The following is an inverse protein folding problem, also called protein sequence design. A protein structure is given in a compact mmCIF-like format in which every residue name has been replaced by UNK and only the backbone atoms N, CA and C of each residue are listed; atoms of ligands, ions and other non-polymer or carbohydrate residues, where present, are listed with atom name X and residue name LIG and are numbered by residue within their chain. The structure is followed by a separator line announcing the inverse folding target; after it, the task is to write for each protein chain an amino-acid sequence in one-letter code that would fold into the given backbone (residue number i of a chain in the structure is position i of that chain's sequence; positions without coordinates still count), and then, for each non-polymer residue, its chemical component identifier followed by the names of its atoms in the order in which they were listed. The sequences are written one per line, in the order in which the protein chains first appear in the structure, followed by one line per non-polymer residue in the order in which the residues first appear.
data_IF_863476989842
#
_entry.id   IF_863476989842
#
_cell.length_a   1.000
_cell.length_b   1.000
_cell.length_c   1.000
_cell.angle_alpha   90.00
_cell.angle_beta   90.00
_cell.angle_gamma   90.00
#
_symmetry.space_group_name_H-M   'P 1'
#
loop_
_entity.id
_entity.type
_entity.pdbx_description
1 polymer ?
#
# COMPACT_ATOMS: atom_id res chain seq x y z
N UNK A 1 -30.21 -10.13 12.50
CA UNK A 1 -30.10 -8.51 12.28
C UNK A 1 -31.07 -8.21 11.58
N UNK A 2 -31.84 -7.10 11.34
CA UNK A 2 -32.95 -5.98 10.89
C UNK A 2 -32.42 -5.46 10.15
N UNK A 3 -32.27 -5.48 8.79
CA UNK A 3 -31.91 -4.38 7.30
C UNK A 3 -31.57 -3.27 8.05
N UNK A 4 -32.34 -2.25 8.73
CA UNK A 4 -32.60 -1.29 9.55
C UNK A 4 -31.19 -1.35 10.53
N UNK A 5 -31.02 -1.97 11.48
CA UNK A 5 -30.05 -2.04 11.98
C UNK A 5 -28.65 -2.57 11.37
N UNK A 6 -28.61 -2.94 10.28
CA UNK A 6 -27.91 -3.65 9.46
C UNK A 6 -27.29 -2.15 8.62
N UNK A 7 -27.87 -1.64 8.04
CA UNK A 7 -27.63 0.22 8.02
C UNK A 7 -27.32 1.57 9.01
N UNK A 8 -27.80 0.84 9.89
CA UNK A 8 -27.60 1.86 11.13
C UNK A 8 -25.41 1.85 11.34
N UNK A 9 -25.65 0.41 11.68
CA UNK A 9 -24.37 -0.15 12.34
C UNK A 9 -22.98 -0.18 10.81
N UNK A 10 -23.98 0.01 9.70
CA UNK A 10 -22.76 0.26 8.19
C UNK A 10 -22.75 1.99 8.13
N UNK A 11 -23.31 2.78 9.00
CA UNK A 11 -23.18 4.37 8.73
C UNK A 11 -22.24 4.87 10.44
N UNK A 12 -22.65 3.96 11.65
CA UNK A 12 -22.16 4.48 12.50
C UNK A 12 -20.40 4.01 12.31
N UNK A 13 -20.39 2.93 11.73
CA UNK A 13 -18.81 2.34 11.54
C UNK A 13 -18.26 3.29 10.34
N UNK A 14 -18.95 3.68 9.47
CA UNK A 14 -18.64 4.89 8.28
C UNK A 14 -17.99 6.10 9.15
N UNK A 15 -19.27 6.62 9.87
CA UNK A 15 -18.82 7.88 10.73
C UNK A 15 -17.10 7.71 11.73
N UNK A 16 -17.13 6.51 12.45
CA UNK A 16 -16.04 6.38 12.98
C UNK A 16 -14.69 6.06 12.52
N UNK A 17 -15.16 5.47 10.65
CA UNK A 17 -13.82 5.07 10.33
C UNK A 17 -13.52 6.99 9.93
N UNK A 18 -14.27 7.67 9.26
CA UNK A 18 -13.97 8.97 8.73
C UNK A 18 -13.38 9.85 10.63
N UNK A 19 -13.78 10.02 11.58
CA UNK A 19 -13.61 10.65 12.48
C UNK A 19 -12.02 9.61 12.73
N UNK A 20 -11.61 9.15 12.97
CA UNK A 20 -10.41 8.27 12.93
C UNK A 20 -9.30 9.24 11.86
N UNK A 21 -10.10 9.12 10.88
CA UNK A 21 -8.90 9.47 9.91
C UNK A 21 -8.54 11.02 9.81
N UNK A 22 -9.85 11.97 10.83
CA UNK A 22 -9.14 13.70 11.35
C UNK A 22 -8.49 13.39 12.71
N UNK A 23 -9.40 12.24 13.33
CA UNK A 23 -8.18 12.34 14.35
C UNK A 23 -6.82 11.98 15.02
N UNK A 24 -6.43 11.12 13.97
CA UNK A 24 -4.71 11.00 13.70
C UNK A 24 -4.19 12.12 12.53
N UNK A 25 -5.06 12.93 12.83
CA UNK A 25 -3.98 14.72 11.82
C UNK A 25 -3.63 14.52 10.50
N UNK A 26 -4.53 13.19 9.66
CA UNK A 26 -4.20 13.22 8.29
C UNK A 26 -4.72 13.89 7.18
N UNK A 27 -5.69 14.47 7.82
CA UNK A 27 -6.67 15.26 7.27
C UNK A 27 -7.65 16.57 8.24
N UNK A 28 -7.59 17.44 7.40
CA UNK A 28 -8.36 18.59 8.44
C UNK A 28 -9.39 18.20 8.96
N UNK A 29 -10.66 17.52 8.01
CA UNK A 29 -11.64 17.37 7.55
C UNK A 29 -12.46 16.31 6.72
N UNK A 30 -13.74 15.98 7.00
CA UNK A 30 -14.45 14.73 5.78
C UNK A 30 -14.25 15.94 4.36
N UNK A 31 -14.31 17.14 4.35
CA UNK A 31 -13.79 17.25 2.81
C UNK A 31 -13.13 16.54 1.98
N UNK A 32 -11.68 17.07 2.95
CA UNK A 32 -10.46 16.49 2.12
C UNK A 32 -10.20 14.98 2.16
N UNK A 33 -10.87 14.22 3.06
CA UNK A 33 -10.44 13.09 2.90
C UNK A 33 -11.73 12.58 2.13
N UNK A 34 -13.05 13.17 1.22
CA UNK A 34 -13.63 12.60 0.42
C UNK A 34 -12.43 13.50 -1.29
N UNK A 35 -12.15 14.44 -1.42
CA UNK A 35 -11.13 14.34 -2.38
C UNK A 35 -10.34 14.04 -2.58
N UNK A 36 -9.13 13.36 -1.63
CA UNK A 36 -8.60 12.11 -1.48
C UNK A 36 -8.55 10.87 -1.97
N UNK A 37 -10.29 10.41 -1.37
CA UNK A 37 -10.15 8.94 -1.56
C UNK A 37 -11.28 8.93 -2.78
N UNK A 38 -11.35 10.17 -4.10
CA UNK A 38 -12.29 10.36 -4.97
C UNK A 38 -13.78 10.68 -4.33
N UNK A 39 -14.07 10.57 -3.51
CA UNK A 39 -15.44 10.01 -2.82
C UNK A 39 -16.18 11.45 -3.02
N UNK A 40 -17.33 11.45 -3.09
CA UNK A 40 -18.35 12.88 -3.62
C UNK A 40 -18.83 13.08 -2.16
N UNK A 41 -18.19 14.53 -1.63
CA UNK A 41 -18.35 14.90 -0.27
C UNK A 41 -20.42 14.67 0.03
N UNK A 42 -20.63 15.25 -1.38
CA UNK A 42 -22.28 15.51 -1.16
C UNK A 42 -23.50 14.07 -0.46
N UNK A 43 -22.41 12.70 -1.53
CA UNK A 43 -22.38 11.33 -1.50
C UNK A 43 -22.71 11.11 0.09
N UNK A 44 -21.38 11.09 0.75
CA UNK A 44 -21.11 11.01 1.74
C UNK A 44 -21.87 11.29 2.99
N UNK A 45 -21.93 12.82 3.12
CA UNK A 45 -22.92 13.69 3.75
C UNK A 45 -24.27 13.04 3.82
N UNK A 46 -24.81 12.76 2.54
CA UNK A 46 -26.19 11.81 2.58
C UNK A 46 -26.23 10.71 3.74
N UNK A 47 -25.28 10.08 3.38
CA UNK A 47 -25.27 8.73 4.21
C UNK A 47 -24.99 8.86 5.63
N UNK A 48 -23.69 9.79 6.30
CA UNK A 48 -23.86 10.14 7.43
C UNK A 48 -25.18 10.61 7.77
N UNK A 49 -25.82 11.57 7.55
CA UNK A 49 -27.32 12.21 7.77
C UNK A 49 -28.28 10.90 7.67
N UNK A 50 -27.72 10.27 7.48
CA UNK A 50 -29.07 9.21 7.25
C UNK A 50 -30.39 9.40 6.14
N UNK A 51 -29.90 10.21 5.37
CA UNK A 51 -30.68 10.49 4.27
C UNK A 51 -30.97 10.02 2.89
N UNK A 52 -30.03 8.47 2.89
CA UNK A 52 -29.47 7.23 2.26
C UNK A 52 -28.79 6.67 3.02
N UNK A 53 -29.54 5.32 2.81
CA UNK A 53 -28.65 3.90 3.37
C UNK A 53 -28.06 3.46 2.79
N UNK A 54 -26.87 3.05 3.63
CA UNK A 54 -25.53 2.04 3.30
C UNK A 54 -25.55 0.66 3.33
N UNK A 55 -26.38 0.38 1.97
CA UNK A 55 -26.71 -0.94 1.09
C UNK A 55 -25.44 -1.90 1.00
N UNK A 56 -25.50 -3.06 0.51
CA UNK A 56 -24.27 -3.82 0.38
C UNK A 56 -23.54 -3.47 -0.16
N UNK A 57 -23.76 -3.39 -1.63
CA UNK A 57 -22.98 -2.88 -2.44
C UNK A 57 -22.54 -1.08 -2.86
N UNK A 58 -22.77 -0.61 -1.88
CA UNK A 58 -22.50 0.79 -1.58
C UNK A 58 -21.08 0.51 0.21
N UNK A 59 -21.94 -0.68 0.78
CA UNK A 59 -20.57 -0.76 1.73
C UNK A 59 -18.99 -1.34 1.32
N UNK A 60 -18.93 -2.22 0.27
CA UNK A 60 -18.15 -2.54 -0.55
C UNK A 60 -17.49 -1.76 -1.02
N UNK A 61 -18.10 -0.62 -2.15
CA UNK A 61 -17.83 0.18 -2.65
C UNK A 61 -17.05 0.86 -1.63
N UNK A 62 -17.61 1.55 -0.72
CA UNK A 62 -16.95 2.60 0.32
C UNK A 62 -15.85 1.83 0.73
N UNK A 63 -15.52 0.54 1.16
CA UNK A 63 -14.74 -0.03 1.76
C UNK A 63 -13.03 -0.13 0.44
N UNK A 64 -13.59 -0.42 -0.88
CA UNK A 64 -12.77 -0.34 -1.47
C UNK A 64 -12.09 0.84 -1.68
N UNK A 65 -12.91 1.83 -1.92
CA UNK A 65 -12.32 3.01 -2.28
C UNK A 65 -11.52 3.59 -0.66
N UNK A 66 -12.37 3.55 0.00
CA UNK A 66 -11.16 3.86 1.66
C UNK A 66 -10.12 3.02 1.91
N UNK A 67 -9.73 2.15 0.92
CA UNK A 67 -8.64 0.91 1.16
C UNK A 67 -8.85 -0.04 2.38
N UNK A 68 -10.22 -0.04 2.99
CA UNK A 68 -10.26 -0.92 4.18
C UNK A 68 -10.77 -2.47 3.67
N UNK A 69 -10.35 -3.27 4.69
CA UNK A 69 -10.90 -4.78 4.62
C UNK A 69 -12.14 -5.05 4.46
N UNK A 70 -12.98 -6.33 3.50
CA UNK A 70 -13.59 -6.47 2.81
C UNK A 70 -14.38 -6.28 4.39
N UNK A 71 -15.82 -6.24 4.27
CA UNK A 71 -16.72 -6.28 5.97
C UNK A 71 -16.08 -5.87 6.63
N UNK A 72 -15.61 -4.61 6.67
CA UNK A 72 -15.36 -4.21 7.90
C UNK A 72 -16.44 -3.03 8.33
N UNK A 73 -17.13 -2.57 7.65
CA UNK A 73 -18.52 -1.97 7.79
C UNK A 73 -19.84 -2.83 8.58
N UNK A 74 -19.46 -3.90 8.41
CA UNK A 74 -20.39 -5.12 9.10
C UNK A 74 -20.36 -5.46 9.98
N UNK A 75 -18.98 -5.14 10.55
CA UNK A 75 -19.03 -5.74 11.88
C UNK A 75 -19.41 -4.80 13.09
N UNK A 76 -19.48 -6.03 14.37
CA UNK A 76 -20.62 -5.09 15.35
C UNK A 76 -19.70 -4.66 16.47
N UNK A 77 -18.10 -4.08 16.18
CA UNK A 77 -17.32 -3.91 17.16
C UNK A 77 -16.99 -2.68 15.76
N UNK A 78 -17.05 -1.34 16.70
CA UNK A 78 -16.38 0.08 15.71
C UNK A 78 -15.08 -0.72 15.24
N UNK A 79 -14.48 -0.78 14.11
CA UNK A 79 -13.71 -0.54 13.40
C UNK A 79 -12.53 0.03 13.78
N UNK A 80 -11.72 -0.14 14.49
CA UNK A 80 -10.41 0.76 15.11
C UNK A 80 -9.33 0.45 13.73
N UNK A 81 -9.58 1.27 13.11
CA UNK A 81 -8.48 1.69 12.36
C UNK A 81 -7.31 2.05 13.05
N UNK A 82 -6.27 1.33 13.12
CA UNK A 82 -4.90 1.53 13.42
C UNK A 82 -4.53 2.76 12.87
N UNK A 83 -4.96 3.91 12.95
CA UNK A 83 -4.04 5.14 12.54
C UNK A 83 -2.71 5.49 12.98
N UNK A 84 -1.46 5.35 12.22
CA UNK A 84 -0.25 5.28 12.88
C UNK A 84 -0.56 6.58 13.96
N UNK A 85 -0.14 6.58 15.19
CA UNK A 85 -0.59 7.42 15.95
C UNK A 85 0.87 9.01 15.86
N UNK A 86 1.70 8.51 15.06
CA UNK A 86 2.76 9.25 15.22
C UNK A 86 2.82 9.25 13.37
N UNK A 87 3.29 10.26 12.63
CA UNK A 87 3.40 10.56 11.38
C UNK A 87 5.44 9.67 11.30
N UNK A 88 5.28 8.77 10.72
CA UNK A 88 6.27 7.86 10.66
C UNK A 88 7.06 8.10 9.31
N UNK A 89 7.98 9.06 8.92
CA UNK A 89 8.94 9.11 8.25
C UNK A 89 9.62 8.24 7.43
N UNK A 90 9.36 7.85 6.40
CA UNK A 90 10.33 6.58 5.03
C UNK A 90 10.69 7.68 4.52
N UNK A 91 11.81 6.69 4.18
CA UNK A 91 12.39 7.34 2.87
C UNK A 91 12.01 6.58 1.67
N UNK A 92 12.51 7.87 0.50
CA UNK A 92 11.55 7.72 -0.43
C UNK A 92 12.94 7.72 -1.86
N UNK A 93 12.99 6.76 -2.54
CA UNK A 93 13.53 6.43 -3.67
C UNK A 93 13.10 6.21 -4.92
N UNK A 94 13.82 6.93 -5.98
CA UNK A 94 13.63 7.04 -7.49
C UNK A 94 14.54 5.59 -8.32
N UNK A 95 13.76 4.83 -9.06
CA UNK A 95 14.73 4.20 -9.92
C UNK A 95 15.60 4.24 -11.19
N UNK A 96 16.90 4.67 -10.67
CA UNK A 96 17.39 4.63 -12.19
C UNK A 96 18.07 3.27 -12.69
N UNK A 97 16.93 3.28 -13.78
CA UNK A 97 16.99 1.62 -14.38
C UNK A 97 18.82 1.85 -15.04
N UNK A 98 19.54 0.99 -14.69
CA UNK A 98 20.91 0.53 -15.29
C UNK A 98 21.01 -0.16 -16.73
N UNK A 99 20.28 -1.53 -16.59
CA UNK A 99 19.93 -2.42 -17.52
C UNK A 99 18.96 -3.57 -17.26
N UNK A 100 17.98 -3.36 -18.60
CA UNK A 100 17.07 -4.15 -18.54
C UNK A 100 16.21 -4.02 -17.26
N UNK A 101 16.26 -4.83 -16.22
CA UNK A 101 15.49 -4.59 -15.18
C UNK A 101 16.19 -4.32 -13.87
N UNK A 102 17.75 -4.47 -13.97
CA UNK A 102 18.21 -3.87 -13.07
C UNK A 102 18.84 -2.29 -12.75
N UNK A 103 18.07 -1.77 -11.29
CA UNK A 103 18.16 -0.28 -11.38
C UNK A 103 19.27 0.05 -10.14
N UNK A 104 19.52 0.88 -9.65
CA UNK A 104 19.66 1.50 -8.57
C UNK A 104 18.93 2.39 -8.18
N UNK A 105 18.97 2.59 -6.79
CA UNK A 105 17.82 3.33 -6.05
C UNK A 105 18.20 4.55 -5.54
N UNK A 106 18.26 6.12 -6.00
CA UNK A 106 18.82 7.17 -5.82
C UNK A 106 17.67 7.91 -4.92
N UNK A 107 18.01 8.04 -3.81
CA UNK A 107 16.61 8.75 -2.28
C UNK A 107 16.65 10.39 -2.89
N UNK A 108 15.32 10.49 -3.31
CA UNK A 108 14.44 12.07 -3.83
C UNK A 108 14.50 12.68 -1.96
N UNK A 109 13.70 11.88 -1.85
CA UNK A 109 13.25 12.73 -0.38
C UNK A 109 12.58 11.41 0.77
N UNK A 110 12.05 12.61 2.11
CA UNK A 110 11.84 11.35 2.92
C UNK A 110 9.92 12.40 3.71
N UNK A 111 8.99 11.54 3.31
CA UNK A 111 7.78 12.02 3.41
C UNK A 111 7.04 10.89 4.61
N UNK A 112 6.49 11.71 5.22
CA UNK A 112 5.37 11.46 6.15
C UNK A 112 3.83 11.00 5.59
N UNK A 113 3.61 9.88 6.27
CA UNK A 113 2.21 9.32 5.93
C UNK A 113 2.12 9.41 4.30
N UNK A 114 2.86 8.59 3.83
CA UNK A 114 2.98 8.13 2.57
C UNK A 114 1.34 7.75 2.03
N UNK A 115 1.14 6.55 2.56
CA UNK A 115 -0.27 6.21 2.48
C UNK A 115 -1.02 6.11 3.68
N UNK A 116 -1.98 6.91 3.92
CA UNK A 116 -2.55 7.23 5.45
C UNK A 116 -2.95 5.94 6.22
N UNK A 117 -3.55 5.42 5.13
CA UNK A 117 -4.17 3.89 5.74
C UNK A 117 -3.25 2.46 6.09
N UNK A 118 -1.97 2.93 5.59
CA UNK A 118 -0.78 2.11 5.86
C UNK A 118 -0.20 1.84 6.89
N UNK A 119 0.09 1.21 8.35
CA UNK A 119 0.68 1.52 9.21
C UNK A 119 2.16 1.17 8.77
N UNK A 120 2.80 2.39 8.03
CA UNK A 120 4.26 2.47 8.42
C UNK A 120 5.34 2.49 9.56
N UNK A 121 6.00 1.77 9.48
CA UNK A 121 7.04 2.13 10.69
C UNK A 121 8.56 2.51 9.99
N UNK A 122 9.19 3.08 10.94
CA UNK A 122 10.48 3.66 10.43
C UNK A 122 11.70 2.49 9.78
N UNK A 123 11.68 1.42 9.73
CA UNK A 123 12.10 0.36 8.76
C UNK A 123 11.48 0.34 7.10
N UNK A 124 10.48 0.66 6.95
CA UNK A 124 9.96 1.12 5.71
C UNK A 124 10.30 2.27 4.76
N UNK A 125 10.73 2.02 3.44
CA UNK A 125 10.98 2.81 2.35
C UNK A 125 10.04 2.29 1.53
N UNK A 126 10.37 3.61 0.71
CA UNK A 126 9.18 3.56 -0.73
C UNK A 126 9.95 3.94 -2.01
N UNK A 127 10.25 2.88 -3.12
CA UNK A 127 10.75 2.85 -4.75
C UNK A 127 9.72 3.22 -5.53
N UNK A 128 10.01 4.50 -6.04
CA UNK A 128 8.96 4.72 -7.55
C UNK A 128 9.55 3.96 -8.26
N UNK A 129 8.62 3.10 -9.13
CA UNK A 129 8.75 2.65 -10.12
C UNK A 129 8.81 3.56 -11.47
N UNK A 130 10.31 3.72 -12.34
CA UNK A 130 10.27 4.33 -13.09
C UNK A 130 10.18 3.51 -14.67
N UNK A 131 9.81 4.34 -15.60
CA UNK A 131 9.84 3.51 -17.21
C UNK A 131 8.85 2.21 -17.25
N UNK A 132 8.67 1.63 -18.30
CA UNK A 132 7.73 0.34 -18.13
C UNK A 132 8.46 -1.37 -18.28
N UNK A 133 9.66 -1.33 -17.65
CA UNK A 133 10.21 -2.53 -17.91
C UNK A 133 9.93 -3.27 -16.80
N UNK A 134 8.68 -2.94 -16.33
CA UNK A 134 8.46 -4.15 -15.25
C UNK A 134 6.35 -4.32 -15.37
N UNK A 135 5.86 -3.10 -16.69
CA UNK A 135 4.46 -3.83 -17.09
C UNK A 135 4.36 -5.03 -17.45
N UNK A 136 3.18 -5.55 -17.31
CA UNK A 136 2.05 -4.82 -17.19
C UNK A 136 1.86 -5.36 -15.39
N UNK A 137 2.63 -5.59 -14.61
CA UNK A 137 3.19 -6.00 -13.33
C UNK A 137 2.85 -4.70 -12.39
N UNK A 138 3.49 -3.78 -12.97
CA UNK A 138 3.88 -2.72 -12.19
C UNK A 138 3.83 -1.27 -13.41
N UNK A 139 3.16 -0.34 -12.87
CA UNK A 139 3.46 0.98 -13.73
C UNK A 139 4.11 1.93 -13.35
N UNK A 140 4.86 2.61 -13.94
CA UNK A 140 5.52 4.12 -14.14
C UNK A 140 5.11 5.10 -13.17
N UNK A 141 5.21 5.43 -12.06
CA UNK A 141 4.63 6.03 -11.45
C UNK A 141 4.42 5.44 -10.01
N UNK A 142 4.41 4.30 -10.16
CA UNK A 142 3.46 3.33 -8.79
C UNK A 142 5.03 3.32 -7.51
N UNK A 143 4.22 3.24 -6.93
CA UNK A 143 5.25 2.94 -5.52
C UNK A 143 5.51 1.60 -4.72
N UNK A 144 6.56 0.98 -4.44
CA UNK A 144 6.44 -0.05 -4.04
C UNK A 144 7.36 0.08 -2.57
N UNK A 145 6.33 -0.07 -1.44
CA UNK A 145 6.62 0.03 0.06
C UNK A 145 7.42 -1.14 0.65
N UNK A 146 8.78 -1.15 0.36
CA UNK A 146 9.46 -2.23 1.39
C UNK A 146 9.76 -2.26 2.43
N UNK A 147 9.98 -3.35 2.97
CA UNK A 147 10.28 -3.53 5.05
C UNK A 147 11.98 -4.22 4.77
N UNK A 148 12.73 -3.39 5.77
CA UNK A 148 14.28 -3.86 5.93
C UNK A 148 14.68 -4.97 7.06
N UNK A 149 13.41 -5.47 7.67
CA UNK A 149 13.28 -6.15 8.34
C UNK A 149 12.96 -7.20 9.01
N UNK A 150 11.37 -7.46 7.38
CA UNK A 150 10.95 -8.55 7.41
C UNK A 150 12.28 -9.74 7.12
N UNK A 151 11.70 -10.79 7.01
CA UNK A 151 12.49 -12.05 6.56
C UNK A 151 11.65 -12.91 5.57
N UNK A 152 11.59 -12.76 4.33
CA UNK A 152 10.47 -13.10 3.41
C UNK A 152 10.60 -14.41 3.62
N UNK A 153 8.98 -14.89 4.58
CA UNK A 153 9.19 -16.81 4.70
C UNK A 153 8.89 -17.54 3.60
N UNK A 154 8.46 -17.03 2.52
CA UNK A 154 8.12 -17.40 1.63
C UNK A 154 8.24 -17.16 0.05
N UNK A 155 7.86 -17.50 -1.55
CA UNK A 155 7.42 -17.17 -2.41
C UNK A 155 6.68 -15.71 -2.25
N UNK A 156 6.94 -14.46 -2.77
CA UNK A 156 6.43 -13.32 -2.88
C UNK A 156 7.09 -11.99 -3.64
N UNK A 157 6.32 -10.73 -3.71
CA UNK A 157 7.52 -10.00 -4.43
C UNK A 157 8.05 -9.27 -3.29
N UNK A 158 9.39 -9.19 -3.60
CA UNK A 158 10.69 -8.86 -3.44
C UNK A 158 11.69 -8.11 -4.29
N UNK A 159 11.89 -6.80 -3.45
CA UNK A 159 13.88 -6.03 -3.66
C UNK A 159 14.71 -6.49 -3.76
N UNK A 160 15.26 -7.81 -4.49
CA UNK A 160 16.75 -8.42 -4.44
C UNK A 160 18.12 -7.40 -4.70
N UNK A 161 18.76 -6.92 -3.45
CA UNK A 161 19.84 -6.04 -3.60
C UNK A 161 21.15 -7.27 -4.18
N UNK A 162 22.17 -6.58 -5.14
CA UNK A 162 22.91 -7.72 -5.59
C UNK A 162 24.45 -7.07 -4.79
N UNK A 163 25.84 -7.83 -4.84
CA UNK A 163 26.67 -7.28 -3.99
C UNK A 163 27.25 -6.54 -4.79
N UNK A 164 27.36 -6.28 -6.25
CA UNK A 164 27.57 -5.40 -7.39
C UNK A 164 27.11 -3.87 -7.18
N UNK A 165 25.75 -3.58 -6.27
CA UNK A 165 25.23 -2.39 -5.95
C UNK A 165 24.00 -2.41 -6.67
N UNK A 166 23.06 -3.46 -7.53
CA UNK A 166 22.46 -3.26 -8.12
C UNK A 166 21.24 -3.65 -7.70
N UNK A 167 19.97 -3.51 -8.14
CA UNK A 167 18.54 -3.87 -7.42
C UNK A 167 17.64 -4.28 -8.66
N UNK A 168 17.01 -5.74 -8.14
CA UNK A 168 15.75 -6.02 -9.11
C UNK A 168 14.81 -6.41 -8.36
N UNK A 169 13.31 -5.93 -9.17
CA UNK A 169 12.49 -6.04 -8.38
C UNK A 169 11.96 -7.87 -9.12
N UNK A 170 11.71 -8.81 -8.28
CA UNK A 170 11.40 -9.89 -8.40
C UNK A 170 10.68 -10.87 -8.03
N UNK A 171 9.70 -11.72 -8.12
CA UNK A 171 9.24 -12.91 -7.27
C UNK A 171 9.99 -14.19 -6.80
N UNK A 172 10.22 -14.06 -5.26
CA UNK A 172 10.52 -14.65 -4.92
C UNK A 172 9.88 -15.81 -4.91
N UNK A 173 10.75 -17.51 -5.59
CA UNK A 173 9.70 -18.37 -6.02
C UNK A 173 10.20 -19.57 -4.58
N UNK A 174 11.71 -19.71 -4.78
CA UNK A 174 11.99 -20.25 -3.23
C UNK A 174 13.42 -19.97 -3.13
N UNK A 175 13.34 -20.67 -1.52
CA UNK A 175 14.92 -20.54 -1.42
C UNK A 175 15.14 -22.11 -1.24
N UNK A 176 16.39 -22.42 -1.31
CA UNK A 176 17.54 -23.22 -0.66
C UNK A 176 18.94 -22.94 -0.21
N UNK A 177 19.54 -24.04 0.26
CA UNK A 177 20.87 -23.66 1.09
C UNK A 177 21.79 -22.70 0.18
N UNK A 178 21.70 -22.46 -1.32
CA UNK A 178 23.00 -22.37 -1.71
C UNK A 178 22.61 -21.14 -2.68
N UNK A 179 20.96 -21.15 -3.17
CA UNK A 179 20.49 -19.89 -4.22
C UNK A 179 19.18 -19.87 -3.72
N UNK A 180 18.93 -18.48 -4.45
CA UNK A 180 17.37 -18.05 -4.88
C UNK A 180 16.71 -18.58 -6.02
N UNK A 181 15.54 -18.92 -6.09
CA UNK A 181 14.86 -18.83 -7.30
C UNK A 181 13.85 -18.09 -7.16
N UNK A 182 14.00 -17.37 -8.59
CA UNK A 182 13.47 -16.26 -8.64
C UNK A 182 12.91 -15.86 -10.40
N UNK A 183 11.50 -15.38 -10.17
CA UNK A 183 10.81 -15.24 -11.56
C UNK A 183 11.00 -13.33 -12.02
N UNK A 184 10.99 -13.19 -13.18
CA UNK A 184 10.83 -11.78 -13.59
C UNK A 184 9.47 -11.28 -13.62
N UNK A 185 9.01 -9.98 -13.12
CA UNK A 185 7.31 -10.01 -13.04
C UNK A 185 7.10 -9.63 -14.62
N UNK A 186 7.94 -10.06 -15.57
CA UNK A 186 7.07 -10.38 -16.97
C UNK A 186 6.57 -11.88 -17.48
N UNK A 187 7.14 -12.54 -16.25
CA UNK A 187 6.68 -13.72 -16.31
C UNK A 187 7.64 -14.43 -17.47
N UNK A 188 9.00 -13.75 -17.97
CA UNK A 188 9.31 -14.33 -18.85
C UNK A 188 11.20 -15.16 -18.50
N UNK A 189 11.60 -14.74 -17.23
CA UNK A 189 12.49 -15.57 -17.14
C UNK A 189 12.53 -16.44 -15.50
N UNK A 190 12.87 -17.46 -15.63
CA UNK A 190 13.35 -18.18 -14.20
C UNK A 190 14.96 -17.94 -14.06
N UNK A 191 15.20 -17.46 -12.91
CA UNK A 191 16.92 -17.52 -12.92
C UNK A 191 17.16 -17.72 -11.76
N UNK A 192 17.86 -18.66 -11.14
CA UNK A 192 18.91 -18.72 -9.87
C UNK A 192 19.88 -18.11 -9.57
N UNK A 193 19.76 -17.01 -8.57
CA UNK A 193 21.27 -16.54 -7.37
C UNK A 193 21.83 -16.91 -6.74
N UNK A 194 22.88 -17.27 -6.95
CA UNK A 194 23.82 -17.71 -5.38
C UNK A 194 23.48 -16.88 -4.18
N UNK A 195 23.44 -17.35 -3.48
CA UNK A 195 23.43 -16.19 -2.08
C UNK A 195 24.57 -15.86 -2.07
N UNK A 196 25.76 -15.96 -2.36
CA UNK A 196 27.02 -15.23 -2.48
C UNK A 196 27.27 -13.97 -3.04
N UNK A 197 25.73 -13.81 -4.14
CA UNK A 197 25.74 -12.48 -5.24
C UNK A 197 25.00 -11.46 -4.67
N UNK A 198 23.87 -12.29 -3.44
CA UNK A 198 22.76 -11.12 -2.79
C UNK A 198 23.25 -10.83 -1.59
N UNK A 199 23.64 -9.05 -1.58
CA UNK A 199 23.47 -8.73 -0.39
C UNK A 199 22.36 -8.83 0.80
N UNK A 200 20.94 -8.65 0.18
CA UNK A 200 19.84 -8.03 1.10
C UNK A 200 18.73 -8.58 0.14
N UNK A 201 17.67 -8.79 0.83
CA UNK A 201 16.08 -9.47 0.25
C UNK A 201 15.59 -8.89 1.53
N UNK A 202 14.54 -7.18 0.43
CA UNK A 202 13.55 -6.63 1.37
C UNK A 202 12.01 -7.25 0.78
N UNK A 203 11.10 -7.65 0.92
CA UNK A 203 9.99 -7.86 0.70
C UNK A 203 9.34 -6.66 0.42
N UNK A 204 8.17 -6.77 -0.57
CA UNK A 204 7.57 -5.77 -0.65
C UNK A 204 5.66 -6.09 -0.42
N UNK A 205 5.86 -5.09 0.48
CA UNK A 205 4.42 -5.29 1.50
C UNK A 205 3.04 -4.72 1.12
N UNK A 206 3.58 -3.40 0.30
CA UNK A 206 2.54 -2.95 -0.90
C UNK A 206 2.78 -2.54 -1.72
N UNK A 207 2.03 -1.72 -2.65
CA UNK A 207 2.23 -1.48 -4.02
C UNK A 207 1.42 -0.50 -4.23
N UNK A 208 1.49 1.19 -4.31
CA UNK A 208 0.79 2.16 -3.99
C UNK A 208 0.48 2.83 -5.49
N UNK A 209 -0.56 3.14 -5.88
CA UNK A 209 -0.73 3.55 -7.06
C UNK A 209 -0.31 5.16 -7.16
N UNK A 210 -0.05 6.13 -8.04
CA UNK A 210 0.84 7.40 -7.71
C UNK A 210 -0.64 7.98 -7.62
N UNK A 211 -1.52 7.95 -7.60
CA UNK A 211 -2.28 8.78 -7.14
C UNK A 211 -3.10 8.68 -6.03
N UNK A 212 -3.06 7.74 -5.36
CA UNK A 212 -2.50 7.88 -3.92
C UNK A 212 -1.92 8.43 -2.82
N UNK A 213 -0.69 9.00 -3.43
CA UNK A 213 0.25 9.66 -2.46
C UNK A 213 0.22 10.75 -2.21
N UNK A 214 0.62 11.50 -0.83
CA UNK A 214 0.65 12.93 -0.80
C UNK A 214 2.14 12.70 -0.91
N UNK A 215 2.33 13.87 -1.83
CA UNK A 215 4.07 14.54 -1.84
C UNK A 215 3.53 15.91 -1.70
N UNK A 216 3.57 16.56 0.07
CA UNK A 216 3.48 18.04 -0.08
C UNK A 216 4.67 18.74 -0.91
#
# INVERSE_FOLDING_TARGET
MSATEIFELRRNNLAKVIDQLIDSQQFKNGKEICEHFGLSAAYITQLLNSKRQIGEKAARELEQQLGLESLILDRAQAPVIEVASSPVKITLFQMQVVEQQAFKMEAIDAVENLVPLLKLEPQHYAIQVTGQYYFPSLKAGWWMVCDEQVVLQSSGLACLYLINGLQLIVELMSENQDSYQIQSLDESRKVSFQKSDVAKIHPVIAIVPQHSIFLD
#
